data_IF_556075240199
#
_entry.id   IF_556075240199
#
_cell.length_a   1.000
_cell.length_b   1.000
_cell.length_c   1.000
_cell.angle_alpha   90.00
_cell.angle_beta   90.00
_cell.angle_gamma   90.00
#
_symmetry.space_group_name_H-M   'P 1'
#
loop_
_entity.id
_entity.type
_entity.pdbx_description
1 polymer ?
#
# COMPACT_ATOMS: atom_id res chain seq x y z
N UNK A 1 -11.15 -4.58 12.91
CA UNK A 1 -11.83 -5.15 11.76
C UNK A 1 -11.26 -5.24 10.58
N UNK A 2 -10.98 -4.05 9.54
CA UNK A 2 -11.31 -4.18 8.33
C UNK A 2 -10.02 -5.08 7.58
N UNK A 3 -8.70 -5.03 8.11
CA UNK A 3 -7.56 -5.60 8.06
C UNK A 3 -7.58 -7.26 8.80
N UNK A 4 -7.95 -7.59 10.18
CA UNK A 4 -8.98 -8.57 10.76
C UNK A 4 -9.73 -9.52 9.62
N UNK A 5 -10.49 -8.78 8.64
CA UNK A 5 -11.39 -9.25 7.91
C UNK A 5 -10.28 -10.19 6.41
N UNK A 6 -9.50 -9.77 6.01
CA UNK A 6 -8.72 -10.41 4.81
C UNK A 6 -7.58 -11.09 5.85
N UNK A 7 -7.06 -11.07 6.89
CA UNK A 7 -6.16 -12.11 7.85
C UNK A 7 -6.96 -13.15 7.96
N UNK A 8 -7.97 -13.03 8.55
CA UNK A 8 -8.90 -14.58 8.63
C UNK A 8 -9.15 -15.28 7.43
N UNK A 9 -9.61 -14.37 6.27
CA UNK A 9 -9.88 -15.06 5.00
C UNK A 9 -8.50 -15.93 4.49
N UNK A 10 -7.69 -15.54 4.97
CA UNK A 10 -6.28 -16.12 4.55
C UNK A 10 -5.60 -15.50 3.38
N UNK A 11 -5.82 -14.42 2.93
CA UNK A 11 -5.70 -13.64 1.76
C UNK A 11 -4.10 -13.34 2.32
N UNK A 12 -3.44 -12.71 1.15
CA UNK A 12 -2.05 -12.59 1.11
C UNK A 12 -2.05 -10.73 1.34
N UNK A 13 -1.81 -10.19 2.86
CA UNK A 13 -2.23 -8.91 2.87
C UNK A 13 -0.59 -8.13 2.85
N UNK A 14 -0.75 -6.96 2.27
CA UNK A 14 0.65 -6.58 2.26
C UNK A 14 0.13 -4.98 2.54
N UNK A 15 0.80 -4.06 3.44
CA UNK A 15 1.14 -3.01 3.73
C UNK A 15 1.67 -1.77 3.03
N UNK A 16 1.53 -0.91 2.34
CA UNK A 16 1.89 -0.52 1.17
C UNK A 16 1.75 1.03 1.62
N UNK A 17 3.27 1.68 1.57
CA UNK A 17 2.95 2.87 2.22
C UNK A 17 4.53 3.74 1.96
N UNK A 18 4.19 5.45 1.82
CA UNK A 18 5.13 5.97 1.49
C UNK A 18 6.47 6.25 2.45
N UNK A 19 4.98 6.11 3.92
CA UNK A 19 6.52 6.85 4.78
C UNK A 19 7.30 5.79 5.61
N UNK A 20 8.85 6.19 5.84
CA UNK A 20 9.82 4.87 6.19
C UNK A 20 9.81 3.60 6.90
N UNK A 21 10.63 2.72 6.63
CA UNK A 21 10.02 1.19 7.42
C UNK A 21 10.09 1.94 8.87
N UNK A 22 11.54 2.51 9.17
CA UNK A 22 11.62 2.43 10.95
C UNK A 22 10.10 2.67 11.27
N UNK A 23 9.63 3.97 10.97
CA UNK A 23 8.62 4.61 11.63
C UNK A 23 7.36 3.66 11.37
N UNK A 24 6.95 2.57 10.26
CA UNK A 24 5.75 2.19 10.05
C UNK A 24 5.76 0.48 10.10
N UNK A 25 7.41 -0.25 10.64
CA UNK A 25 6.91 -1.20 10.90
C UNK A 25 6.46 -1.86 12.35
N UNK A 26 6.44 -1.05 13.01
CA UNK A 26 5.52 -0.89 14.51
C UNK A 26 3.77 -0.72 14.23
N UNK A 27 3.45 -0.18 13.52
CA UNK A 27 2.25 -0.52 13.27
C UNK A 27 1.87 -1.35 12.09
N UNK A 28 2.83 -2.15 11.26
CA UNK A 28 2.58 -2.69 10.56
C UNK A 28 2.43 -4.60 11.27
N UNK A 29 3.41 -4.61 12.82
CA UNK A 29 3.29 -5.50 13.30
C UNK A 29 1.97 -5.22 14.42
N UNK A 30 1.38 -4.39 14.73
CA UNK A 30 0.17 -4.02 15.64
C UNK A 30 -0.87 -4.38 14.88
N UNK A 31 -1.08 -4.30 13.78
CA UNK A 31 -2.33 -4.72 12.86
C UNK A 31 -1.82 -6.01 12.16
N UNK A 32 -0.75 -6.99 12.60
CA UNK A 32 -0.55 -8.32 12.37
C UNK A 32 -0.43 -8.86 10.65
N UNK A 33 0.21 -7.40 10.40
CA UNK A 33 0.12 -7.38 8.72
C UNK A 33 1.84 -7.91 8.40
N UNK A 34 2.08 -8.91 8.19
CA UNK A 34 3.44 -9.39 7.76
C UNK A 34 4.12 -8.66 6.33
N UNK A 35 3.08 -8.32 5.78
CA UNK A 35 4.16 -8.09 4.36
C UNK A 35 4.30 -6.19 4.62
N UNK A 36 5.29 -5.73 4.70
CA UNK A 36 5.53 -4.73 4.42
C UNK A 36 6.04 -3.67 2.97
N UNK A 37 5.45 -3.12 2.40
CA UNK A 37 6.20 -2.19 1.32
C UNK A 37 6.14 -0.80 1.94
N UNK A 38 7.58 -0.62 2.51
CA UNK A 38 7.77 0.86 2.86
C UNK A 38 8.62 1.57 1.86
N UNK A 39 8.97 2.77 2.06
CA UNK A 39 10.37 3.69 1.51
C UNK A 39 11.12 3.11 2.83
N UNK A 40 12.28 2.69 2.00
CA UNK A 40 13.70 2.04 2.77
C UNK A 40 14.88 3.38 2.98
N UNK A 41 14.59 3.49 4.52
CA UNK A 41 15.62 5.05 4.55
C UNK A 41 17.27 3.92 4.75
N UNK A 42 17.96 4.62 4.13
CA UNK A 42 19.74 4.42 3.69
C UNK A 42 19.94 4.41 5.28
N UNK A 43 21.01 3.56 5.37
CA UNK A 43 21.67 3.11 6.76
C UNK A 43 23.34 2.90 6.07
N UNK A 44 24.08 3.89 6.68
CA UNK A 44 25.71 3.55 7.08
C UNK A 44 26.22 3.77 8.10
N UNK A 45 26.90 2.57 8.57
CA UNK A 45 27.61 1.97 9.74
C UNK A 45 26.38 2.59 10.56
N UNK A 46 24.83 2.08 10.64
CA UNK A 46 24.29 1.81 11.49
C UNK A 46 23.60 3.44 11.48
N UNK A 47 23.89 4.88 11.55
CA UNK A 47 23.08 6.19 11.32
C UNK A 47 22.52 6.29 9.48
N UNK A 48 21.39 6.74 10.00
CA UNK A 48 20.62 7.28 8.72
C UNK A 48 21.36 8.27 8.19
N UNK A 49 21.73 8.25 6.98
CA UNK A 49 22.23 9.04 5.56
C UNK A 49 21.30 10.55 5.48
N UNK A 50 19.60 10.13 5.53
CA UNK A 50 18.98 11.42 5.08
C UNK A 50 18.38 10.87 3.67
N UNK A 51 19.07 10.23 3.01
CA UNK A 51 19.04 9.41 1.69
C UNK A 51 17.74 8.60 1.57
N UNK A 52 17.31 7.77 0.42
CA UNK A 52 16.18 6.90 0.64
C UNK A 52 17.29 5.85 0.01
N UNK A 53 17.36 3.78 -0.18
CA UNK A 53 17.57 2.90 -0.35
C UNK A 53 16.49 2.35 -1.93
N UNK A 54 16.89 2.74 -3.02
CA UNK A 54 16.35 1.69 -4.28
C UNK A 54 15.06 2.67 -4.43
N UNK A 55 14.30 2.08 -4.74
CA UNK A 55 13.11 2.92 -5.27
C UNK A 55 11.88 3.75 -4.21
N UNK A 56 11.75 4.52 -4.36
CA UNK A 56 10.90 5.13 -3.11
C UNK A 56 9.79 4.86 -3.35
N UNK A 57 8.63 4.45 -1.99
CA UNK A 57 7.51 3.65 -2.49
C UNK A 57 5.84 4.88 -2.19
N UNK A 58 6.13 5.32 -3.46
CA UNK A 58 5.09 6.53 -3.56
C UNK A 58 5.08 6.41 -4.90
N UNK A 59 3.74 7.01 -4.94
CA UNK A 59 2.84 7.13 -6.48
C UNK A 59 2.95 5.69 -7.56
N UNK A 60 3.24 6.19 -8.60
CA UNK A 60 4.01 5.05 -9.35
C UNK A 60 5.18 4.12 -8.95
N UNK A 61 5.85 4.76 -7.79
CA UNK A 61 6.76 3.59 -7.24
C UNK A 61 6.06 2.43 -6.08
N UNK A 62 5.13 2.74 -5.92
CA UNK A 62 4.08 1.79 -5.14
C UNK A 62 3.68 0.71 -5.89
N UNK A 63 3.45 1.43 -7.26
CA UNK A 63 3.35 -0.29 -8.41
C UNK A 63 4.51 -1.17 -8.91
N UNK A 64 5.75 0.17 -8.85
CA UNK A 64 6.92 -0.76 -9.17
C UNK A 64 7.43 -1.98 -8.18
N UNK A 65 7.17 -1.37 -6.81
CA UNK A 65 7.26 -1.73 -5.50
C UNK A 65 6.88 -3.82 -5.22
N UNK A 66 5.53 -2.55 -5.69
CA UNK A 66 4.28 -4.05 -5.34
C UNK A 66 4.63 -5.04 -6.82
N UNK A 67 4.92 -4.77 -7.73
CA UNK A 67 5.36 -6.36 -8.67
C UNK A 67 6.74 -6.23 -8.35
N UNK A 68 7.64 -5.93 -8.24
CA UNK A 68 9.18 -6.51 -7.89
C UNK A 68 9.00 -7.21 -6.72
N UNK A 69 8.40 -6.83 -5.59
CA UNK A 69 7.94 -7.51 -4.23
C UNK A 69 7.32 -9.19 -5.04
N UNK A 70 6.35 -9.17 -5.74
CA UNK A 70 5.37 -10.38 -6.35
C UNK A 70 6.76 -11.25 -7.02
N UNK A 71 7.21 -10.64 -8.18
CA UNK A 71 7.99 -11.35 -8.88
C UNK A 71 9.24 -12.08 -7.93
N UNK A 72 9.53 -11.24 -7.14
CA UNK A 72 10.45 -12.03 -6.38
C UNK A 72 9.76 -13.01 -5.33
N UNK A 73 8.94 -13.70 -5.49
CA UNK A 73 8.13 -14.31 -4.68
C UNK A 73 7.41 -15.77 -6.19
N UNK A 74 7.17 -15.44 -6.81
CA UNK A 74 7.45 -15.94 -8.56
C UNK A 74 5.40 -15.98 -8.57
N UNK A 75 5.32 -14.38 -8.50
CA UNK A 75 3.84 -14.33 -8.81
C UNK A 75 3.82 -12.78 -9.38
N UNK A 76 2.58 -12.57 -9.89
CA UNK A 76 2.45 -11.88 -11.11
C UNK A 76 1.04 -10.68 -10.16
N UNK A 77 0.83 -9.49 -10.53
CA UNK A 77 -0.36 -8.63 -9.62
C UNK A 77 -1.72 -9.75 -10.47
N UNK A 78 -1.81 -10.19 -11.74
CA UNK A 78 -2.55 -10.44 -12.66
C UNK A 78 -3.44 -11.81 -12.08
N UNK A 79 -2.92 -12.32 -11.47
CA UNK A 79 -2.79 -13.88 -10.95
C UNK A 79 -3.90 -13.60 -9.75
N UNK A 80 -3.78 -12.55 -8.99
CA UNK A 80 -4.92 -12.16 -7.64
C UNK A 80 -5.89 -11.72 -7.96
N UNK A 81 -7.01 -11.96 -7.26
CA UNK A 81 -8.14 -10.71 -7.37
C UNK A 81 -8.07 -9.99 -5.93
N UNK A 82 -7.13 -8.88 -6.77
CA UNK A 82 -6.78 -7.55 -5.65
C UNK A 82 -7.43 -6.69 -5.16
N UNK A 83 -7.23 -6.54 -4.06
CA UNK A 83 -7.91 -5.61 -3.73
C UNK A 83 -7.07 -4.08 -2.84
N UNK A 84 -7.15 -3.02 -2.95
CA UNK A 84 -6.47 -2.30 -2.53
C UNK A 84 -7.33 -0.94 -1.76
N UNK A 85 -7.00 -0.37 -0.62
CA UNK A 85 -7.43 0.67 0.35
C UNK A 85 -6.44 2.12 0.14
N UNK A 86 -6.81 3.43 -0.14
CA UNK A 86 -6.05 4.42 -0.07
C UNK A 86 -7.07 5.71 0.63
N UNK A 87 -6.99 6.65 1.11
CA UNK A 87 -7.31 7.80 1.17
C UNK A 87 -6.78 9.10 0.19
N UNK A 88 -5.45 8.71 -0.77
CA UNK A 88 -4.97 10.06 -0.77
C UNK A 88 -5.01 9.57 -2.29
N UNK A 89 -4.54 10.69 -2.67
CA UNK A 89 -4.37 10.76 -4.72
C UNK A 89 -3.16 10.20 -5.28
N UNK A 90 -2.45 10.72 -4.31
CA UNK A 90 -1.19 10.08 -4.26
C UNK A 90 -1.04 8.35 -4.87
N UNK A 91 -2.00 7.54 -4.33
CA UNK A 91 -1.99 6.41 -4.31
C UNK A 91 -2.82 5.64 -5.55
N UNK A 92 -3.84 6.77 -6.87
CA UNK A 92 -4.19 6.33 -7.97
C UNK A 92 -3.42 5.53 -8.74
N UNK A 93 -2.13 5.50 -8.53
CA UNK A 93 -1.61 4.57 -9.73
C UNK A 93 -1.45 2.73 -9.31
N UNK A 94 -2.01 3.08 -8.23
CA UNK A 94 -2.23 1.53 -7.48
C UNK A 94 -3.52 1.25 -7.72
N UNK A 95 -4.26 2.19 -7.17
CA UNK A 95 -5.88 1.91 -7.33
C UNK A 95 -6.43 1.86 -8.95
N UNK A 96 -6.00 2.53 -9.99
CA UNK A 96 -5.80 1.62 -10.92
C UNK A 96 -5.26 0.61 -11.15
N UNK A 97 -4.06 -0.13 -10.81
CA UNK A 97 -3.41 -1.39 -10.95
C UNK A 97 -4.52 -2.52 -10.32
N UNK A 98 -5.39 -2.50 -9.26
CA UNK A 98 -5.66 -4.01 -8.71
C UNK A 98 -7.28 -3.76 -9.50
N UNK A 99 -7.90 -5.24 -8.90
CA UNK A 99 -9.17 -5.37 -9.29
C UNK A 99 -10.58 -4.72 -8.52
N UNK A 100 -10.32 -4.15 -7.69
CA UNK A 100 -10.47 -4.18 -6.36
C UNK A 100 -10.70 -2.26 -5.74
N UNK A 101 -10.27 -1.35 -6.23
CA UNK A 101 -10.35 -0.27 -5.72
C UNK A 101 -11.04 0.46 -4.73
N UNK A 102 -10.86 0.39 -3.34
CA UNK A 102 -11.64 0.91 -2.57
C UNK A 102 -11.04 2.81 -1.95
N UNK A 103 -11.40 3.32 -1.95
CA UNK A 103 -11.15 4.92 -1.41
C UNK A 103 -11.94 5.47 -0.10
N UNK A 104 -10.54 5.02 0.89
CA UNK A 104 -11.25 5.34 1.89
C UNK A 104 -10.88 6.74 2.78
N UNK A 105 -12.10 7.47 3.13
CA UNK A 105 -12.04 8.65 3.86
C UNK A 105 -11.06 9.77 3.06
N UNK A 106 -11.37 9.65 1.71
CA UNK A 106 -10.43 9.85 0.25
C UNK A 106 -10.57 11.89 0.24
N UNK A 107 -8.76 12.01 0.30
CA UNK A 107 -8.84 13.38 -0.22
C UNK A 107 -9.95 13.79 -1.58
N UNK A 108 -9.93 15.28 -1.57
CA UNK A 108 -10.88 16.07 -2.32
C UNK A 108 -11.03 15.85 -3.89
N UNK A 109 -9.30 14.93 -4.03
CA UNK A 109 -9.49 14.75 -5.72
C UNK A 109 -9.14 13.21 -5.80
N UNK A 110 -8.90 12.39 -4.74
CA UNK A 110 -9.32 10.92 -5.10
C UNK A 110 -10.79 10.77 -4.59
N UNK A 111 -11.54 11.04 -4.39
CA UNK A 111 -13.35 11.28 -4.33
C UNK A 111 -13.43 12.00 -5.54
N UNK A 112 -13.13 13.23 -6.30
CA UNK A 112 -13.56 12.80 -7.63
C UNK A 112 -13.56 11.80 -8.53
N UNK A 113 -11.93 11.21 -8.36
CA UNK A 113 -11.76 9.55 -9.35
C UNK A 113 -12.52 8.80 -9.33
N UNK A 114 -12.56 8.56 -7.33
CA UNK A 114 -13.87 7.64 -7.56
C UNK A 114 -15.07 7.54 -7.54
N UNK A 115 -15.85 9.04 -7.58
CA UNK A 115 -16.56 9.02 -8.18
C UNK A 115 -16.86 8.56 -9.75
N UNK A 116 -15.56 9.24 -10.63
CA UNK A 116 -16.22 8.93 -11.87
C UNK A 116 -15.67 8.17 -12.51
N UNK A 117 -14.98 6.96 -11.75
CA UNK A 117 -14.73 5.59 -12.02
C UNK A 117 -16.13 4.69 -11.63
N UNK A 118 -16.82 5.25 -10.53
CA UNK A 118 -17.81 4.24 -10.12
C UNK A 118 -16.79 3.38 -8.55
N UNK A 119 -15.90 3.66 -8.39
CA UNK A 119 -14.85 3.15 -7.19
C UNK A 119 -15.74 3.36 -6.04
N UNK A 120 -15.69 2.29 -5.02
CA UNK A 120 -16.34 2.30 -3.39
C UNK A 120 -15.58 3.36 -2.96
N UNK A 121 -16.33 3.93 -2.43
CA UNK A 121 -16.22 4.80 -1.08
C UNK A 121 -16.28 4.52 -0.01
N UNK A 122 -15.56 4.42 1.23
CA UNK A 122 -15.94 3.61 2.81
C UNK A 122 -15.32 4.57 3.63
N UNK A 123 -15.97 4.99 4.61
CA UNK A 123 -15.61 6.02 5.84
C UNK A 123 -15.38 4.71 6.57
N UNK A 124 -13.95 5.17 7.54
CA UNK A 124 -13.72 4.48 8.70
C UNK A 124 -14.53 5.23 9.95
N UNK A 125 -15.08 4.31 10.74
CA UNK A 125 -15.03 4.98 12.19
C UNK A 125 -13.80 5.10 12.65
N UNK A 126 -13.98 6.42 13.57
CA UNK A 126 -12.92 7.08 14.43
C UNK A 126 -12.88 7.07 15.87
#
# INVERSE_FOLDING_TARGET
DLVDQHLDAGELVVMTTATNRFITELTAMYLGIEHLLATEPELVDGMFTGRVQGTLNMREGKVVRLHEWLAARGHELAAFNSTAYSDSINDLPLLKAVNKPVAVDPDRKLAAEARERCWVVMELAR
#
